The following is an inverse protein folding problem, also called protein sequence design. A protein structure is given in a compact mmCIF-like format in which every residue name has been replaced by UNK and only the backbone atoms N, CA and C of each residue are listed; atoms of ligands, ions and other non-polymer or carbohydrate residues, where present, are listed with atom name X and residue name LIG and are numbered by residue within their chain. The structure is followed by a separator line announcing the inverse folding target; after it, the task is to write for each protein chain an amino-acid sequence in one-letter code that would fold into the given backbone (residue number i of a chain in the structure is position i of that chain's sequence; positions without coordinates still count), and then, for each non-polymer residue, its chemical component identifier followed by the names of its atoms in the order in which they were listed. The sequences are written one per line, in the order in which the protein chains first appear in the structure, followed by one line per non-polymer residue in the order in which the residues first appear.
data_IF_608897857661
#
_entry.id   IF_608897857661
#
_cell.length_a   1.000
_cell.length_b   1.000
_cell.length_c   1.000
_cell.angle_alpha   90.00
_cell.angle_beta   90.00
_cell.angle_gamma   90.00
#
_symmetry.space_group_name_H-M   'P 1'
#
loop_
_entity.id
_entity.type
_entity.pdbx_description
1 polymer ?
#
# COMPACT_ATOMS: atom_id res chain seq x y z
N UNK A 1 -13.88 -1.97 -12.45
CA UNK A 1 -14.56 -0.70 -12.11
C UNK A 1 -15.05 -0.51 -13.47
N UNK A 2 -14.22 -0.15 -14.54
CA UNK A 2 -14.67 -0.18 -16.14
C UNK A 2 -15.57 -1.34 -16.61
N UNK A 3 -15.18 -2.43 -16.12
CA UNK A 3 -16.27 -3.88 -16.74
C UNK A 3 -17.36 -4.21 -16.12
N UNK A 4 -17.60 -3.08 -14.99
CA UNK A 4 -18.65 -3.31 -14.32
C UNK A 4 -19.69 -2.35 -14.44
N UNK A 5 -19.62 -1.50 -15.01
CA UNK A 5 -20.75 -0.22 -15.49
C UNK A 5 -20.13 -0.24 -17.31
N UNK A 6 -20.11 -0.98 -18.22
CA UNK A 6 -19.54 -0.82 -19.81
C UNK A 6 -20.25 0.41 -20.25
N UNK A 7 -21.53 0.36 -20.48
CA UNK A 7 -21.94 1.23 -21.08
C UNK A 7 -22.14 3.00 -20.42
N UNK A 8 -21.86 2.87 -19.42
CA UNK A 8 -20.84 4.50 -18.39
C UNK A 8 -20.06 4.72 -19.65
N UNK A 9 -18.88 3.72 -19.51
CA UNK A 9 -17.50 4.04 -20.16
C UNK A 9 -17.80 3.90 -21.38
N UNK A 10 -18.30 3.55 -22.15
CA UNK A 10 -19.00 3.59 -24.15
C UNK A 10 -19.26 4.78 -24.01
N UNK A 11 -20.20 5.53 -23.16
CA UNK A 11 -20.32 6.86 -23.48
C UNK A 11 -19.31 7.86 -23.28
N UNK A 12 -18.37 7.24 -22.69
CA UNK A 12 -17.13 8.41 -22.68
C UNK A 12 -16.28 8.01 -23.88
N UNK A 13 -16.68 7.23 -24.56
CA UNK A 13 -15.47 6.57 -25.85
C UNK A 13 -14.53 5.75 -25.28
N UNK A 14 -14.29 4.94 -24.25
CA UNK A 14 -13.36 4.30 -23.33
C UNK A 14 -13.79 2.66 -24.05
N UNK A 15 -13.04 2.22 -24.65
CA UNK A 15 -13.55 0.86 -25.47
C UNK A 15 -13.05 -0.21 -23.98
N UNK A 16 -14.23 -0.97 -23.49
CA UNK A 16 -14.43 -2.24 -22.62
C UNK A 16 -14.30 -3.60 -23.40
N UNK A 17 -13.36 -4.43 -22.65
CA UNK A 17 -13.51 -5.70 -23.42
C UNK A 17 -14.38 -6.70 -22.83
N UNK A 18 -14.61 -7.05 -23.68
CA UNK A 18 -15.51 -8.90 -23.41
C UNK A 18 -15.14 -9.68 -22.49
N UNK A 19 -15.50 -9.70 -21.59
CA UNK A 19 -14.86 -10.45 -20.36
C UNK A 19 -14.65 -11.89 -20.89
N UNK A 20 -15.82 -12.35 -20.92
CA UNK A 20 -16.22 -13.88 -21.58
C UNK A 20 -15.40 -14.04 -22.22
N UNK A 21 -15.46 -13.53 -24.05
CA UNK A 21 -14.21 -13.56 -24.89
C UNK A 21 -12.95 -13.57 -24.47
N UNK A 22 -12.59 -12.65 -23.42
CA UNK A 22 -10.78 -12.82 -22.86
C UNK A 22 -10.73 -14.20 -22.12
N UNK A 23 -11.95 -14.54 -20.91
CA UNK A 23 -11.76 -15.70 -20.29
C UNK A 23 -11.20 -16.88 -21.18
N UNK A 24 -12.21 -17.02 -22.27
CA UNK A 24 -11.87 -18.06 -23.51
C UNK A 24 -10.52 -17.38 -23.72
N UNK A 25 -10.18 -17.05 -24.27
CA UNK A 25 -8.68 -16.71 -24.76
C UNK A 25 -7.38 -17.49 -23.86
N UNK A 26 -7.67 -16.55 -22.91
CA UNK A 26 -6.46 -16.63 -21.39
C UNK A 26 -6.91 -18.46 -20.70
N UNK A 27 -7.47 -19.08 -21.20
CA UNK A 27 -8.28 -20.05 -20.76
C UNK A 27 -9.01 -20.23 -19.21
N UNK A 28 -8.68 -18.66 -18.35
CA UNK A 28 -9.41 -18.44 -16.80
C UNK A 28 -10.44 -17.31 -17.00
N UNK A 29 -11.13 -17.76 -15.69
CA UNK A 29 -12.25 -16.31 -15.37
C UNK A 29 -11.07 -15.37 -15.14
N UNK A 30 -11.73 -14.77 -15.76
CA UNK A 30 -10.95 -12.96 -15.21
C UNK A 30 -11.83 -11.94 -14.09
N UNK A 31 -12.90 -12.44 -14.87
CA UNK A 31 -14.06 -11.62 -14.34
C UNK A 31 -14.10 -11.71 -12.42
N UNK A 32 -14.08 -10.65 -11.47
CA UNK A 32 -14.32 -10.98 -10.44
C UNK A 32 -12.87 -10.90 -9.58
N UNK A 33 -11.84 -11.09 -10.37
CA UNK A 33 -10.18 -10.66 -9.37
C UNK A 33 -9.75 -9.62 -9.47
N UNK A 34 -9.60 -9.10 -8.12
CA UNK A 34 -8.93 -8.01 -7.52
C UNK A 34 -8.03 -7.95 -7.75
N UNK A 35 -7.42 -6.58 -8.14
CA UNK A 35 -6.15 -6.10 -8.00
C UNK A 35 -5.41 -5.98 -9.55
N UNK A 36 -4.58 -5.46 -9.61
CA UNK A 36 -3.60 -4.99 -11.29
C UNK A 36 -3.36 -5.91 -11.89
N UNK A 37 -2.74 -6.86 -11.02
CA UNK A 37 -1.87 -8.42 -11.46
C UNK A 37 -2.87 -8.61 -12.76
N UNK A 38 -3.48 -8.92 -12.43
CA UNK A 38 -4.56 -9.67 -13.96
C UNK A 38 -4.82 -8.71 -15.09
N UNK A 39 -4.86 -7.67 -14.53
CA UNK A 39 -4.57 -6.56 -15.95
C UNK A 39 -3.65 -6.10 -16.68
N UNK A 40 -2.73 -6.59 -15.69
CA UNK A 40 -1.05 -6.30 -15.85
C UNK A 40 -0.61 -7.49 -17.18
N UNK A 41 -1.65 -8.62 -16.95
CA UNK A 41 -1.16 -9.98 -17.66
C UNK A 41 -1.75 -10.24 -18.49
N UNK A 42 -2.81 -9.50 -18.70
CA UNK A 42 -3.72 -9.28 -19.94
C UNK A 42 -2.81 -8.26 -20.90
N UNK A 43 -2.89 -7.29 -20.17
CA UNK A 43 -1.93 -6.39 -21.73
C UNK A 43 -0.63 -7.05 -22.05
N UNK A 44 -0.15 -7.44 -21.32
CA UNK A 44 1.60 -8.22 -21.61
C UNK A 44 0.75 -9.59 -22.37
N UNK A 45 0.14 -10.03 -22.16
CA UNK A 45 -0.70 -10.94 -23.43
C UNK A 45 -0.82 -10.40 -24.59
N UNK A 46 -1.75 -9.12 -24.58
CA UNK A 46 -1.76 -9.11 -25.86
C UNK A 46 -0.91 -8.48 -26.66
N UNK A 47 0.47 -7.43 -26.11
CA UNK A 47 1.28 -6.88 -26.50
C UNK A 47 1.86 -8.12 -27.32
N UNK A 48 2.17 -8.87 -26.20
CA UNK A 48 3.49 -10.48 -26.74
C UNK A 48 2.33 -11.15 -28.01
N UNK A 49 1.14 -11.77 -28.04
CA UNK A 49 0.48 -11.70 -29.29
C UNK A 49 -0.16 -11.03 -30.31
N UNK A 50 0.80 -9.36 -29.96
CA UNK A 50 0.02 -9.19 -31.20
C UNK A 50 1.55 -9.31 -32.28
N UNK A 51 2.65 -10.00 -31.80
CA UNK A 51 3.86 -10.18 -32.82
C UNK A 51 3.99 -11.53 -33.65
N UNK A 52 4.22 -10.85 -35.03
CA UNK A 52 3.60 -12.05 -36.17
C UNK A 52 3.95 -13.61 -35.57
N UNK A 53 4.47 -13.93 -34.87
CA UNK A 53 5.13 -15.35 -34.93
C UNK A 53 4.43 -16.22 -33.20
N UNK A 54 3.70 -15.02 -32.64
CA UNK A 54 3.19 -15.55 -31.30
C UNK A 54 1.87 -15.37 -31.50
N UNK A 55 1.15 -14.99 -32.29
CA UNK A 55 0.07 -15.00 -32.33
C UNK A 55 -0.97 -16.24 -32.42
N UNK A 56 -1.64 -16.13 -31.40
CA UNK A 56 -2.99 -17.48 -30.98
C UNK A 56 -2.09 -18.09 -29.71
N UNK A 57 -1.19 -17.41 -29.21
CA UNK A 57 -0.53 -17.61 -27.86
C UNK A 57 -0.84 -16.77 -26.52
N UNK A 58 -2.06 -16.51 -26.14
CA UNK A 58 -2.75 -15.56 -25.65
C UNK A 58 -2.50 -15.40 -24.60
N UNK A 59 -2.77 -16.96 -24.17
CA UNK A 59 -3.30 -18.45 -23.15
C UNK A 59 -1.46 -18.44 -22.24
N UNK A 60 -0.77 -18.61 -23.19
CA UNK A 60 1.02 -19.15 -22.47
C UNK A 60 1.23 -17.51 -21.80
N UNK A 61 0.80 -16.80 -22.86
CA UNK A 61 1.74 -14.86 -22.54
C UNK A 61 1.04 -14.38 -20.97
N UNK A 62 -0.19 -14.50 -20.88
CA UNK A 62 -1.11 -14.60 -19.90
C UNK A 62 -0.48 -15.44 -18.98
N UNK A 63 -0.50 -17.17 -18.43
CA UNK A 63 -0.05 -17.69 -17.33
C UNK A 63 1.54 -17.18 -17.39
N UNK A 64 2.33 -17.08 -18.32
CA UNK A 64 4.01 -16.78 -18.45
C UNK A 64 3.64 -15.23 -17.66
N UNK A 65 3.07 -14.38 -17.88
CA UNK A 65 2.87 -13.24 -16.84
C UNK A 65 2.80 -13.04 -15.59
N UNK A 66 1.75 -14.02 -14.95
CA UNK A 66 0.74 -14.31 -14.26
C UNK A 66 1.81 -15.44 -12.85
N UNK A 67 2.76 -15.82 -13.37
CA UNK A 67 3.54 -16.77 -13.21
C UNK A 67 4.75 -15.66 -12.70
N UNK A 68 5.45 -14.79 -13.63
CA UNK A 68 6.25 -13.79 -12.92
C UNK A 68 6.01 -12.98 -12.17
N UNK A 69 4.64 -12.48 -11.91
CA UNK A 69 4.13 -11.40 -10.91
C UNK A 69 4.16 -12.48 -9.50
N UNK A 70 3.25 -13.45 -9.63
CA UNK A 70 3.75 -14.45 -8.44
C UNK A 70 4.50 -14.67 -7.50
N UNK A 71 6.29 -14.59 -8.40
CA UNK A 71 7.50 -15.41 -8.02
C UNK A 71 7.85 -13.62 -7.69
N UNK A 72 7.29 -12.54 -8.12
CA UNK A 72 8.04 -11.00 -7.62
C UNK A 72 7.49 -10.79 -6.48
N UNK A 73 5.89 -11.10 -6.55
CA UNK A 73 5.28 -10.78 -4.82
C UNK A 73 5.58 -11.97 -4.18
N UNK A 74 6.38 -12.86 -4.14
CA UNK A 74 6.57 -13.94 -3.31
C UNK A 74 7.95 -13.38 -2.21
N UNK A 75 8.89 -12.54 -3.49
CA UNK A 75 9.93 -12.04 -3.02
C UNK A 75 9.69 -10.65 -2.12
N UNK A 76 8.54 -10.22 -2.66
CA UNK A 76 8.60 -8.92 -1.73
C UNK A 76 8.01 -9.42 -0.60
N UNK A 77 6.82 -10.59 -0.52
CA UNK A 77 6.10 -10.71 0.80
C UNK A 77 7.26 -11.50 1.58
N UNK A 78 8.36 -11.95 1.13
CA UNK A 78 9.43 -12.39 2.18
C UNK A 78 10.13 -11.23 2.42
N UNK A 79 10.89 -10.26 1.80
CA UNK A 79 11.45 -8.78 2.11
C UNK A 79 10.66 -8.57 3.30
N UNK A 80 9.45 -8.41 3.00
CA UNK A 80 8.19 -7.33 3.97
C UNK A 80 8.40 -8.05 5.49
N UNK A 81 8.24 -9.48 5.59
CA UNK A 81 8.21 -10.60 6.34
C UNK A 81 9.29 -10.12 7.26
N UNK A 82 10.24 -9.82 6.36
CA UNK A 82 11.83 -9.52 7.39
C UNK A 82 12.10 -8.43 7.86
N UNK A 83 11.64 -7.50 7.36
CA UNK A 83 11.51 -5.79 7.87
C UNK A 83 10.38 -5.82 8.96
N UNK A 84 9.37 -6.12 8.49
CA UNK A 84 8.21 -6.59 9.85
C UNK A 84 9.17 -7.23 11.33
N UNK A 85 9.81 -8.08 10.39
CA UNK A 85 9.84 -8.87 11.87
C UNK A 85 10.85 -7.69 12.72
N UNK A 86 12.03 -7.31 12.07
CA UNK A 86 12.88 -6.64 12.69
C UNK A 86 12.53 -5.22 13.68
N UNK A 87 11.23 -4.66 12.84
CA UNK A 87 10.32 -3.77 13.71
C UNK A 87 9.79 -4.07 14.76
N UNK A 88 9.58 -5.34 14.94
CA UNK A 88 8.43 -5.75 15.90
C UNK A 88 9.71 -6.21 17.17
N UNK A 89 10.80 -6.41 16.55
CA UNK A 89 11.70 -7.45 17.55
C UNK A 89 12.29 -5.85 18.28
N UNK A 90 12.18 -4.34 17.43
CA UNK A 90 12.57 -3.20 17.67
C UNK A 90 11.81 -2.72 18.34
N UNK A 91 10.54 -2.89 18.46
CA UNK A 91 9.71 -2.56 19.22
C UNK A 91 9.04 -3.11 21.05
N UNK A 92 9.24 -4.73 20.94
CA UNK A 92 9.31 -5.71 21.77
C UNK A 92 10.73 -5.51 22.63
N UNK A 93 11.46 -5.19 22.03
CA UNK A 93 12.88 -5.03 22.43
C UNK A 93 12.83 -3.67 23.89
N UNK A 94 11.94 -2.88 23.85
CA UNK A 94 11.52 -1.66 24.61
C UNK A 94 11.20 -2.30 26.01
N UNK A 95 10.18 -3.17 25.87
CA UNK A 95 9.69 -4.19 27.16
C UNK A 95 10.25 -5.15 27.49
N UNK A 96 11.09 -6.18 27.08
CA UNK A 96 11.68 -7.27 26.87
C UNK A 96 13.22 -7.47 26.17
N UNK A 97 14.63 -6.45 26.58
CA UNK A 97 16.05 -6.30 26.16
C UNK A 97 16.25 -7.68 25.06
N UNK A 98 15.99 -9.12 25.53
CA UNK A 98 15.91 -9.94 24.71
C UNK A 98 15.62 -9.80 23.51
N UNK A 99 14.75 -9.23 23.02
CA UNK A 99 14.12 -9.26 21.57
C UNK A 99 15.08 -8.24 20.74
N UNK A 100 15.62 -7.44 21.00
CA UNK A 100 16.64 -6.60 20.46
C UNK A 100 18.25 -7.36 19.66
N UNK A 101 18.19 -8.44 20.52
CA UNK A 101 18.91 -9.63 19.96
C UNK A 101 18.94 -10.26 18.80
N UNK A 102 19.12 -9.91 17.40
CA UNK A 102 18.65 -10.81 16.09
C UNK A 102 19.55 -11.96 16.18
N UNK A 103 20.28 -12.55 17.09
CA UNK A 103 20.88 -14.06 17.09
C UNK A 103 20.07 -14.25 18.01
N UNK A 104 19.37 -13.87 19.18
CA UNK A 104 18.24 -14.82 19.48
C UNK A 104 17.26 -15.59 19.80
N UNK A 105 17.40 -16.78 18.75
CA UNK A 105 16.11 -17.43 18.07
C UNK A 105 15.27 -17.74 18.81
N UNK A 106 15.06 -17.67 19.62
CA UNK A 106 13.37 -17.86 20.25
C UNK A 106 12.63 -16.39 20.18
N UNK A 107 13.52 -15.66 20.01
CA UNK A 107 12.58 -14.13 19.70
C UNK A 107 12.77 -13.74 18.10
N UNK A 108 13.70 -14.52 17.46
CA UNK A 108 13.25 -14.02 16.16
C UNK A 108 12.25 -14.86 15.12
N UNK A 109 12.11 -16.29 16.33
CA UNK A 109 10.79 -17.29 16.05
C UNK A 109 9.86 -16.17 16.22
N UNK A 110 9.01 -15.99 17.64
CA UNK A 110 7.95 -15.80 17.88
C UNK A 110 7.79 -14.31 17.00
N UNK A 111 9.10 -13.53 17.15
CA UNK A 111 8.61 -12.30 16.14
C UNK A 111 8.20 -12.26 14.46
N UNK A 112 8.49 -13.52 14.15
CA UNK A 112 7.99 -14.23 12.77
C UNK A 112 7.08 -14.76 12.89
N UNK A 113 6.49 -15.58 13.98
CA UNK A 113 5.02 -15.72 13.66
C UNK A 113 3.95 -14.95 14.12
N UNK A 114 3.84 -13.87 14.94
CA UNK A 114 3.72 -12.80 15.34
C UNK A 114 3.21 -12.14 14.44
N UNK A 115 4.47 -11.78 13.05
CA UNK A 115 4.55 -10.79 12.39
C UNK A 115 3.33 -11.83 10.58
N UNK A 116 3.70 -12.94 10.74
CA UNK A 116 3.29 -13.57 9.69
C UNK A 116 1.59 -14.42 10.23
N UNK A 117 1.43 -14.54 11.20
CA UNK A 117 0.17 -14.90 11.48
C UNK A 117 -0.66 -13.21 11.70
N UNK A 118 -0.19 -11.99 12.25
CA UNK A 118 -0.58 -11.15 11.62
C UNK A 118 -1.66 -10.60 10.63
N UNK A 119 -0.31 -10.54 9.24
CA UNK A 119 -1.05 -10.40 7.97
C UNK A 119 -1.75 -11.28 7.37
N UNK A 120 -1.60 -12.32 7.46
CA UNK A 120 -2.36 -14.28 7.02
C UNK A 120 -3.40 -14.17 7.95
N UNK A 121 -3.89 -13.79 8.69
CA UNK A 121 -5.64 -13.58 9.45
C UNK A 121 -6.06 -12.92 8.59
N UNK A 122 -5.46 -11.34 8.13
CA UNK A 122 -6.00 -10.26 7.17
C UNK A 122 -6.26 -10.75 6.55
N UNK A 123 -5.27 -11.51 5.68
CA UNK A 123 -5.92 -12.33 4.23
C UNK A 123 -6.62 -13.03 4.19
N UNK A 124 -7.03 -13.96 5.22
CA UNK A 124 -7.69 -15.14 5.73
C UNK A 124 -9.22 -14.52 5.75
N UNK A 125 -9.42 -13.53 6.78
CA UNK A 125 -10.19 -13.08 7.08
C UNK A 125 -11.19 -12.16 6.16
N UNK A 126 -10.03 -11.07 5.91
CA UNK A 126 -10.87 -10.40 4.66
C UNK A 126 -10.94 -10.22 3.70
N UNK A 127 -11.85 -9.84 2.82
CA UNK A 127 -12.17 -9.37 1.33
C UNK A 127 -10.96 -8.72 0.70
N UNK A 128 -9.65 -8.49 -0.10
CA UNK A 128 -8.72 -8.20 -0.76
C UNK A 128 -8.99 -6.60 -0.97
N UNK A 129 -10.67 -6.19 -1.48
CA UNK A 129 -10.75 -4.91 -1.88
C UNK A 129 -11.25 -4.19 -0.24
N UNK A 130 -11.96 -4.81 0.78
CA UNK A 130 -11.55 -4.06 2.02
C UNK A 130 -10.65 -3.47 2.25
N UNK A 131 -9.43 -4.52 2.54
CA UNK A 131 -8.13 -4.25 2.46
C UNK A 131 -7.19 -3.26 2.47
N UNK A 132 -8.14 -3.26 0.90
CA UNK A 132 -6.98 -2.13 0.11
C UNK A 132 -7.27 -0.61 0.50
N UNK A 133 -7.89 -0.33 0.91
CA UNK A 133 -8.01 1.20 1.43
C UNK A 133 -7.38 1.05 2.56
N UNK A 134 -7.54 0.46 3.83
CA UNK A 134 -5.97 0.49 4.57
C UNK A 134 -4.81 0.41 4.40
N UNK A 135 -4.07 0.04 3.22
CA UNK A 135 -3.11 -0.66 2.56
C UNK A 135 -3.22 0.82 2.02
N UNK A 136 -3.87 1.61 1.16
CA UNK A 136 -3.64 2.93 0.58
C UNK A 136 -3.13 4.04 1.36
N UNK A 137 -4.44 4.30 2.67
CA UNK A 137 -3.92 4.68 3.85
C UNK A 137 -2.57 4.47 4.49
N UNK A 138 -2.11 3.12 5.20
CA UNK A 138 -0.90 3.35 5.83
C UNK A 138 0.52 3.59 4.67
N UNK A 139 0.12 3.51 3.36
CA UNK A 139 1.43 3.87 2.21
C UNK A 139 1.43 5.63 2.37
N UNK A 140 -0.09 6.12 2.06
CA UNK A 140 -0.03 7.71 2.23
C UNK A 140 0.50 8.18 3.57
N UNK A 141 -0.07 7.59 4.71
CA UNK A 141 1.22 7.98 6.27
C UNK A 141 2.52 7.83 5.64
N UNK A 142 3.17 6.95 5.44
CA UNK A 142 4.97 6.57 4.81
C UNK A 142 5.27 7.70 4.07
N UNK A 143 4.24 8.20 2.74
CA UNK A 143 4.64 9.16 1.93
C UNK A 143 4.81 10.56 2.70
N UNK A 144 3.70 10.81 3.58
CA UNK A 144 3.63 12.31 4.49
C UNK A 144 5.17 12.21 5.43
N UNK A 145 4.70 11.01 6.03
CA UNK A 145 6.24 10.70 6.95
C UNK A 145 7.69 11.13 6.20
N UNK A 146 7.50 10.55 5.01
CA UNK A 146 8.81 10.84 4.40
C UNK A 146 8.92 12.53 4.14
N UNK A 147 8.02 12.95 3.35
CA UNK A 147 8.22 14.54 2.82
C UNK A 147 8.56 15.31 4.03
N UNK A 148 8.15 14.72 5.19
CA UNK A 148 8.18 15.72 7.14
C UNK A 148 9.51 15.94 7.02
N UNK A 149 9.87 14.78 7.26
CA UNK A 149 11.66 14.35 7.45
C UNK A 149 12.75 15.18 6.33
N UNK A 150 12.37 15.09 4.97
CA UNK A 150 12.93 15.70 3.93
C UNK A 150 12.57 17.28 3.91
N UNK A 151 11.57 17.53 4.38
CA UNK A 151 11.15 19.30 4.88
C UNK A 151 12.02 19.40 6.46
N UNK A 152 12.15 18.74 7.78
CA UNK A 152 12.76 19.04 8.44
C UNK A 152 14.01 19.06 8.23
N UNK A 153 15.07 18.28 7.30
CA UNK A 153 16.27 17.89 7.20
C UNK A 153 16.67 19.39 6.21
N UNK A 154 16.02 19.48 5.22
CA UNK A 154 16.12 20.76 4.42
C UNK A 154 16.63 22.12 4.93
N UNK A 155 15.56 22.33 5.91
CA UNK A 155 15.34 23.65 7.20
C UNK A 155 16.57 23.26 7.88
N UNK A 156 17.30 22.35 8.41
CA UNK A 156 18.28 21.59 8.69
C UNK A 156 19.85 21.96 8.33
N UNK A 157 19.37 21.96 7.47
CA UNK A 157 20.89 21.61 6.24
C UNK A 157 21.22 23.41 6.07
N UNK A 158 20.56 24.22 6.74
CA UNK A 158 20.21 25.29 6.14
C UNK A 158 19.83 26.20 4.67
N UNK A 159 19.05 24.67 4.30
CA UNK A 159 18.28 24.98 2.92
C UNK A 159 16.68 25.69 2.78
N UNK A 160 16.40 26.52 3.80
CA UNK A 160 15.07 26.75 4.08
C UNK A 160 14.42 27.16 2.92
N UNK A 161 15.10 27.91 1.45
CA UNK A 161 14.49 28.37 0.73
C UNK A 161 13.48 27.12 -0.08
N UNK A 162 14.39 25.96 -0.13
CA UNK A 162 13.93 24.95 -0.85
C UNK A 162 12.71 24.08 -0.19
N UNK A 163 12.40 24.38 1.43
CA UNK A 163 11.68 23.22 2.25
C UNK A 163 10.46 23.71 1.76
N UNK A 164 9.67 24.14 1.13
CA UNK A 164 8.52 24.65 0.35
C UNK A 164 8.42 23.12 -0.61
N UNK A 165 9.25 22.68 -1.53
CA UNK A 165 9.16 21.74 -2.34
C UNK A 165 8.13 20.66 -1.68
N UNK A 166 8.75 20.40 -0.43
CA UNK A 166 8.29 18.99 0.45
C UNK A 166 7.18 19.41 1.67
N UNK A 167 7.21 20.65 1.68
CA UNK A 167 5.81 21.13 2.64
C UNK A 167 4.54 21.11 1.97
N UNK A 168 4.79 22.09 0.94
CA UNK A 168 3.53 21.90 -0.06
C UNK A 168 3.11 20.75 -0.62
N UNK A 169 3.42 19.00 -0.55
CA UNK A 169 3.01 18.16 -1.07
C UNK A 169 2.88 17.49 0.72
N UNK A 170 3.19 17.63 1.67
CA UNK A 170 2.71 17.26 2.49
C UNK A 170 1.55 17.84 3.47
N UNK A 171 1.89 19.13 3.56
CA UNK A 171 0.45 20.04 3.66
C UNK A 171 -0.86 19.29 2.67
N UNK A 172 -0.98 19.05 2.14
CA UNK A 172 -1.53 18.38 0.95
C UNK A 172 -2.82 17.04 1.27
N UNK A 173 -0.80 16.38 1.35
CA UNK A 173 -1.34 14.81 1.82
C UNK A 173 -1.61 14.62 3.06
N UNK A 174 -1.47 15.43 3.86
CA UNK A 174 -1.61 15.02 5.53
C UNK A 174 -3.36 15.54 5.95
N UNK A 175 -4.13 16.40 5.51
CA UNK A 175 -5.58 16.41 5.75
C UNK A 175 -6.23 15.47 4.64
N UNK A 176 -5.78 15.27 3.24
CA UNK A 176 -6.68 14.33 2.43
C UNK A 176 -6.52 13.24 2.85
N UNK A 177 -5.52 12.55 3.92
CA UNK A 177 -5.40 11.40 3.96
C UNK A 177 -6.08 10.76 5.49
N UNK A 178 -6.32 11.82 6.44
CA UNK A 178 -6.95 12.09 8.02
C UNK A 178 -8.35 12.03 7.29
N UNK A 179 -8.68 12.78 6.30
CA UNK A 179 -9.98 12.61 6.17
C UNK A 179 -10.53 11.61 5.71
N UNK A 180 -9.60 10.80 4.38
CA UNK A 180 -9.99 9.64 3.83
C UNK A 180 -10.43 8.68 5.11
N UNK A 181 -9.26 8.64 5.98
CA UNK A 181 -9.22 7.77 7.02
C UNK A 181 -11.08 7.78 7.63
N UNK A 182 -10.81 8.89 7.88
CA UNK A 182 -12.10 9.03 9.04
C UNK A 182 -13.25 8.21 8.24
N UNK A 183 -13.33 9.03 6.33
CA UNK A 183 -14.81 8.12 5.80
C UNK A 183 -14.73 6.96 5.56
N UNK A 184 -13.33 6.41 5.53
CA UNK A 184 -13.52 5.37 5.50
C UNK A 184 -13.79 4.26 6.65
N UNK A 185 -13.78 4.80 7.86
CA UNK A 185 -13.81 4.46 8.95
C UNK A 185 -15.81 4.40 9.24
N UNK A 186 -16.35 5.66 9.16
CA UNK A 186 -17.49 6.20 9.19
C UNK A 186 -18.56 5.19 7.77
N UNK A 187 -17.94 5.27 6.62
CA UNK A 187 -18.92 4.90 5.85
C UNK A 187 -18.27 3.23 5.39
N UNK A 188 -17.45 2.85 5.60
CA UNK A 188 -16.98 1.38 4.71
C UNK A 188 -16.85 0.40 5.74
N UNK A 189 -16.32 0.79 6.95
CA UNK A 189 -15.26 0.02 8.12
C UNK A 189 -16.64 -0.70 8.92
N UNK A 190 -17.32 0.30 9.45
CA UNK A 190 -18.43 0.24 10.73
C UNK A 190 -19.44 -0.51 10.00
N UNK A 191 -19.99 -0.08 9.17
CA UNK A 191 -21.68 -0.54 8.79
C UNK A 191 -21.35 -1.85 8.22
N UNK A 192 -20.32 -2.34 7.61
CA UNK A 192 -19.74 -3.95 7.41
C UNK A 192 -19.42 -4.40 8.70
N UNK A 193 -19.73 -3.80 10.10
CA UNK A 193 -19.02 -4.43 11.27
C UNK A 193 -17.40 -4.99 10.81
N UNK A 194 -16.61 -4.67 10.04
CA UNK A 194 -15.41 -4.80 10.15
C UNK A 194 -14.60 -4.17 11.60
N UNK A 195 -14.52 -4.26 12.48
CA UNK A 195 -14.26 -4.02 13.60
C UNK A 195 -12.90 -3.85 14.15
N UNK A 196 -11.84 -4.41 13.19
CA UNK A 196 -10.44 -4.90 13.29
C UNK A 196 -10.01 -3.88 12.42
N UNK A 197 -10.73 -3.77 11.55
CA UNK A 197 -9.80 -3.08 9.97
C UNK A 197 -10.38 -1.31 10.77
N UNK A 198 -11.38 -0.95 11.27
CA UNK A 198 -11.88 0.53 11.59
C UNK A 198 -10.94 0.57 13.10
N UNK A 199 -10.56 -0.28 13.79
CA UNK A 199 -9.92 0.02 14.59
C UNK A 199 -7.98 -0.10 14.36
N UNK A 200 -7.96 -0.46 12.97
CA UNK A 200 -6.32 -0.11 12.56
C UNK A 200 -6.27 1.09 11.94
N UNK A 201 -7.38 1.64 11.68
CA UNK A 201 -7.66 2.54 10.83
C UNK A 201 -7.86 4.49 11.78
N UNK A 202 -8.15 3.93 13.01
CA UNK A 202 -8.07 4.76 13.69
C UNK A 202 -6.77 4.69 14.03
N UNK A 203 -6.09 3.83 14.74
CA UNK A 203 -4.46 4.23 14.84
C UNK A 203 -4.23 4.94 14.00
N UNK A 204 -3.82 4.44 12.61
CA UNK A 204 -3.33 5.47 11.76
C UNK A 204 -3.88 6.70 11.32
N UNK A 205 -4.96 7.06 11.55
CA UNK A 205 -5.18 8.47 11.46
C UNK A 205 -4.64 9.35 12.42
N UNK A 206 -5.15 8.50 14.00
CA UNK A 206 -4.21 9.24 15.48
C UNK A 206 -2.71 9.34 15.38
N UNK A 207 -1.93 8.53 14.90
CA UNK A 207 -0.14 8.77 14.62
C UNK A 207 0.09 9.84 13.02
N UNK A 208 -0.77 9.90 12.44
CA UNK A 208 -0.84 10.65 11.48
C UNK A 208 -0.86 12.24 11.73
N UNK A 209 -1.71 12.18 12.69
CA UNK A 209 -2.25 13.36 13.60
C UNK A 209 -1.19 13.75 14.29
N UNK A 210 -0.66 12.76 14.86
CA UNK A 210 0.29 13.41 16.00
C UNK A 210 1.61 13.61 15.59
N UNK A 211 1.95 12.70 14.16
CA UNK A 211 3.46 13.16 13.39
C UNK A 211 3.26 14.84 13.00
N UNK A 212 1.95 14.93 12.71
CA UNK A 212 1.79 16.56 11.67
C UNK A 212 1.76 17.46 12.83
N UNK A 213 1.11 17.25 13.75
CA UNK A 213 1.23 17.89 15.34
C UNK A 213 2.90 18.64 15.64
N UNK A 214 3.74 17.23 15.84
CA UNK A 214 5.23 17.27 16.09
C UNK A 214 5.71 17.71 14.99
N UNK A 215 5.86 18.13 13.59
CA UNK A 215 6.16 18.05 12.35
C UNK A 215 5.88 19.67 12.39
N UNK A 216 4.64 20.01 12.94
CA UNK A 216 4.40 21.70 12.62
C UNK A 216 5.02 22.38 14.17
N UNK A 217 5.14 22.04 14.99
CA UNK A 217 6.21 22.46 16.19
C UNK A 217 7.41 22.28 15.88
N UNK A 218 7.93 21.19 14.78
CA UNK A 218 9.77 21.31 14.92
C UNK A 218 9.91 22.31 14.14
N UNK A 219 9.58 22.77 12.70
CA UNK A 219 9.48 23.58 11.72
C UNK A 219 9.54 25.03 12.76
N UNK A 220 8.32 25.52 12.79
CA UNK A 220 8.38 26.71 13.46
C UNK A 220 9.75 27.29 14.70
N UNK A 221 9.84 26.00 15.71
CA UNK A 221 11.20 26.30 16.68
C UNK A 221 12.18 26.54 15.55
N UNK A 222 12.83 25.42 14.36
CA UNK A 222 13.96 25.40 13.53
C UNK A 222 13.83 26.55 12.99
N UNK A 223 12.51 27.53 12.20
CA UNK A 223 12.69 28.69 12.04
C UNK A 223 12.50 30.00 12.59
N UNK A 224 12.68 29.60 13.53
CA UNK A 224 12.98 30.66 14.92
C UNK A 224 14.52 31.02 14.80
N UNK A 225 15.28 29.79 15.27
CA UNK A 225 16.45 29.79 15.42
C UNK A 225 17.30 30.13 14.29
N UNK A 226 16.62 30.11 12.95
CA UNK A 226 17.15 30.64 11.44
C UNK A 226 17.22 32.07 11.17
N UNK A 227 16.86 32.89 11.91
CA UNK A 227 16.16 34.02 12.13
C UNK A 227 17.31 34.77 13.36
N UNK A 228 17.75 34.46 14.06
CA UNK A 228 18.78 34.70 15.08
C UNK A 228 20.09 34.23 14.13
#
# INVERSE_FOLDING_TARGET
AINAAPAAFAKLGIATVNLPELAAQVGEQVQGRPGGAVSLAVGMAYIFSSVPFMKGMMAYWYHFAIMFEAVFILTAVDAGTRVGRYLLQEMLAKVYKPFGDNTWTPGVIIASLIFTSSWGYLVYTGDIATIWPLFGMANQLLAATALIIGTTMLIRLGKARYAWTTAVPALLVLPLVIWAGYLNVVNNYLPKGLYLLSGMSVVLVILMTIVAIAAFRRWAALLQINKT
#
